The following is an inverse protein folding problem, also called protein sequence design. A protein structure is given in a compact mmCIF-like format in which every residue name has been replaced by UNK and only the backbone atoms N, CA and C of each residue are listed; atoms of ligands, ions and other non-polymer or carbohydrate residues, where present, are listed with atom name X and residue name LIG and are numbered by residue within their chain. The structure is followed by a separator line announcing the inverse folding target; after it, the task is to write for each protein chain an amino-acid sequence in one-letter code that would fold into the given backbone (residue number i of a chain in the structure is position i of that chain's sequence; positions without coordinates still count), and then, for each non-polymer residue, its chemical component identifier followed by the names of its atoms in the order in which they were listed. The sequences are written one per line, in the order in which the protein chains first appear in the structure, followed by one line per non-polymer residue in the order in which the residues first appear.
data_IF_145735217226
#
_entry.id   IF_145735217226
#
_cell.length_a   1.000
_cell.length_b   1.000
_cell.length_c   1.000
_cell.angle_alpha   90.00
_cell.angle_beta   90.00
_cell.angle_gamma   90.00
#
_symmetry.space_group_name_H-M   'P 1'
#
loop_
_entity.id
_entity.type
_entity.pdbx_description
1 polymer ?
#
# COMPACT_ATOMS: atom_id res chain seq x y z
N UNK A 1 9.70 -2.35 23.49
CA UNK A 1 8.98 -2.11 23.00
C UNK A 1 8.47 -2.23 21.86
N UNK A 2 7.44 -2.29 21.19
CA UNK A 2 6.80 -2.36 20.62
C UNK A 2 7.28 -1.74 19.16
N UNK A 3 6.99 -1.78 18.54
CA UNK A 3 7.35 -1.53 17.79
C UNK A 3 6.04 -1.55 16.72
N UNK A 4 6.45 -0.87 15.47
CA UNK A 4 5.77 -0.58 14.51
C UNK A 4 4.90 -1.60 13.91
N UNK A 5 5.82 -2.56 14.11
CA UNK A 5 5.49 -3.96 13.39
C UNK A 5 4.13 -4.63 13.93
N UNK A 6 4.54 -4.34 15.61
CA UNK A 6 3.17 -5.15 16.36
C UNK A 6 2.13 -3.92 16.29
N UNK A 7 2.01 -2.69 15.59
CA UNK A 7 1.03 -2.18 15.93
C UNK A 7 0.27 -2.49 14.49
N UNK A 8 0.38 -2.59 13.65
CA UNK A 8 -0.01 -3.27 12.33
C UNK A 8 -0.73 -4.03 12.82
N UNK A 9 0.01 -5.14 13.04
CA UNK A 9 -0.67 -6.62 12.88
C UNK A 9 -1.94 -6.44 14.10
N UNK A 10 -1.60 -5.44 15.13
CA UNK A 10 -3.01 -5.34 16.13
C UNK A 10 -4.24 -5.12 15.39
N UNK A 11 -3.50 -4.02 14.20
CA UNK A 11 -4.89 -3.28 13.15
C UNK A 11 -5.74 -3.97 12.07
N UNK A 12 -5.05 -5.49 11.96
CA UNK A 12 -5.66 -6.64 11.03
C UNK A 12 -6.80 -6.96 12.08
N UNK A 13 -8.01 -7.38 11.56
CA UNK A 13 -9.36 -8.21 11.74
C UNK A 13 -8.59 -9.89 11.89
N UNK A 14 -9.38 -10.05 12.73
CA UNK A 14 -9.21 -11.56 13.28
C UNK A 14 -9.35 -12.72 12.47
N UNK A 15 -10.07 -12.28 11.37
CA UNK A 15 -10.03 -12.76 9.95
C UNK A 15 -9.18 -12.58 9.47
N UNK A 16 -8.41 -11.75 9.31
CA UNK A 16 -7.28 -11.42 8.26
C UNK A 16 -7.04 -12.84 7.57
N UNK A 17 -6.08 -13.89 8.09
CA UNK A 17 -6.24 -14.72 7.09
C UNK A 17 -7.06 -15.86 5.81
N UNK A 18 -8.29 -15.12 6.33
CA UNK A 18 -9.56 -15.77 5.71
C UNK A 18 -9.70 -14.49 4.41
N UNK A 19 -9.59 -13.35 5.26
CA UNK A 19 -9.90 -12.47 3.74
C UNK A 19 -8.89 -12.00 2.91
N UNK A 20 -7.59 -12.97 3.46
CA UNK A 20 -6.08 -12.73 2.24
C UNK A 20 -6.52 -13.86 1.82
N UNK A 21 -6.76 -14.97 2.16
CA UNK A 21 -6.71 -16.03 0.89
C UNK A 21 -8.25 -15.62 -0.06
N UNK A 22 -9.24 -15.02 0.84
CA UNK A 22 -10.64 -14.74 -0.31
C UNK A 22 -9.88 -13.49 -1.79
N UNK A 23 -9.20 -12.76 -1.08
CA UNK A 23 -8.46 -11.77 -2.32
C UNK A 23 -7.82 -12.45 -3.24
N UNK A 24 -6.84 -13.17 -2.94
CA UNK A 24 -5.99 -14.05 -3.68
C UNK A 24 -7.31 -15.08 -4.73
N UNK A 25 -7.43 -15.78 -4.17
CA UNK A 25 -8.27 -16.29 -5.00
C UNK A 25 -9.33 -15.96 -5.79
N UNK A 26 -9.80 -14.74 -5.21
CA UNK A 26 -10.88 -13.69 -6.54
C UNK A 26 -9.95 -13.33 -7.79
N UNK A 27 -8.44 -13.17 -7.25
CA UNK A 27 -7.39 -12.07 -8.38
C UNK A 27 -6.96 -13.32 -8.72
N UNK A 28 -7.09 -15.02 -8.68
CA UNK A 28 -6.13 -15.87 -9.24
C UNK A 28 -4.79 -16.14 -8.97
N UNK A 29 -4.66 -15.25 -8.09
CA UNK A 29 -3.56 -15.74 -7.70
C UNK A 29 -2.57 -14.81 -8.32
N UNK A 30 -2.81 -14.06 -8.81
CA UNK A 30 -2.31 -13.33 -9.80
C UNK A 30 -2.11 -11.58 -9.46
N UNK A 31 -0.96 -11.10 -9.55
CA UNK A 31 -0.64 -9.67 -9.01
C UNK A 31 -1.76 -9.10 -10.08
N UNK A 32 -2.46 -8.22 -9.52
CA UNK A 32 -3.22 -7.03 -10.18
C UNK A 32 -3.33 -6.02 -11.22
N UNK A 33 -1.54 -5.56 -10.56
CA UNK A 33 -0.81 -4.07 -11.23
C UNK A 33 -0.85 -4.32 -12.62
N UNK A 34 -1.03 -3.02 -12.99
CA UNK A 34 -1.29 -2.75 -14.50
C UNK A 34 -0.01 -2.34 -14.74
N UNK A 35 0.88 -2.59 -15.96
CA UNK A 35 2.45 -2.45 -16.48
C UNK A 35 2.06 -0.67 -17.32
N UNK A 36 2.68 -0.15 -16.89
CA UNK A 36 2.64 1.32 -17.33
C UNK A 36 3.19 1.09 -18.66
N UNK A 37 3.70 0.36 -19.26
CA UNK A 37 3.98 0.30 -20.65
C UNK A 37 3.47 -0.40 -21.82
N UNK A 38 2.50 -1.22 -21.23
CA UNK A 38 1.62 -2.04 -22.20
C UNK A 38 0.39 -2.02 -21.59
N UNK A 39 -0.07 -1.47 -20.56
CA UNK A 39 -1.39 -1.34 -20.07
C UNK A 39 -1.66 -2.75 -19.52
N UNK A 40 -1.10 -3.93 -19.44
CA UNK A 40 -1.43 -5.23 -19.50
C UNK A 40 -1.22 -5.27 -18.15
N UNK A 41 -2.34 -6.45 -17.57
CA UNK A 41 -2.39 -6.95 -15.76
C UNK A 41 -0.66 -7.83 -15.62
N UNK A 42 -0.13 -7.39 -14.29
CA UNK A 42 1.29 -8.08 -14.07
C UNK A 42 1.03 -9.77 -14.23
N UNK A 43 1.99 -10.36 -14.63
CA UNK A 43 1.51 -11.71 -14.65
C UNK A 43 2.43 -12.63 -13.73
N UNK A 44 3.02 -11.71 -13.06
CA UNK A 44 3.58 -12.68 -11.36
C UNK A 44 2.08 -12.90 -10.77
N UNK A 45 3.02 -13.82 -9.84
CA UNK A 45 2.23 -14.55 -9.07
C UNK A 45 1.97 -13.55 -7.97
N UNK A 46 0.89 -13.44 -7.07
CA UNK A 46 0.43 -12.91 -6.26
C UNK A 46 0.91 -13.72 -4.84
N UNK A 47 1.42 -12.66 -4.26
CA UNK A 47 2.31 -13.39 -2.83
C UNK A 47 1.13 -12.54 -1.77
N UNK A 48 1.32 -10.97 -1.84
CA UNK A 48 0.71 -10.00 -0.97
C UNK A 48 -0.51 -9.82 -1.11
N UNK A 49 -0.85 -9.57 0.02
CA UNK A 49 -2.82 -8.69 -0.23
C UNK A 49 -2.11 -7.45 0.52
N UNK A 50 -2.59 -6.44 -0.55
CA UNK A 50 -2.71 -4.94 -0.20
C UNK A 50 -3.62 -4.32 0.15
N UNK A 51 -3.56 -2.91 0.94
CA UNK A 51 -4.95 -2.21 1.16
C UNK A 51 -4.88 -0.97 -0.49
N UNK A 52 -5.65 -0.89 -0.91
CA UNK A 52 -5.87 -0.49 -2.25
C UNK A 52 -5.54 1.40 -1.54
N UNK A 53 -6.25 1.67 -0.74
CA UNK A 53 -6.35 3.13 0.43
C UNK A 53 -5.91 2.47 1.72
N UNK A 54 -4.39 3.24 1.70
CA UNK A 54 -3.90 2.72 3.22
C UNK A 54 -5.23 3.11 3.98
N UNK A 55 -4.48 1.91 5.15
CA UNK A 55 -5.58 2.34 6.91
C UNK A 55 -5.82 1.05 6.68
N UNK A 56 -7.33 1.27 7.55
CA UNK A 56 -7.99 0.31 8.46
C UNK A 56 -9.21 -0.60 7.53
N UNK A 57 -9.10 -0.26 6.27
CA UNK A 57 -10.31 -0.67 5.87
C UNK A 57 -10.18 -1.77 5.04
N UNK A 58 -10.74 -2.96 6.20
CA UNK A 58 -10.34 -4.36 5.50
C UNK A 58 -11.41 -4.73 4.60
N UNK A 59 -12.40 -4.01 4.35
CA UNK A 59 -13.21 -3.92 3.35
C UNK A 59 -12.67 -5.09 2.25
N UNK A 60 -13.13 -6.18 1.67
CA UNK A 60 -12.50 -7.23 0.42
C UNK A 60 -12.47 -5.85 -0.89
N UNK A 61 -13.07 -5.05 -1.34
CA UNK A 61 -13.40 -3.94 -1.97
C UNK A 61 -12.01 -3.33 -1.70
N UNK A 62 -11.49 -2.93 -0.85
CA UNK A 62 -10.27 -2.30 -0.46
C UNK A 62 -9.04 -2.74 -0.35
N UNK A 63 -8.71 -4.32 -1.45
CA UNK A 63 -8.09 -5.51 -0.89
C UNK A 63 -7.37 -6.14 -2.36
N UNK A 64 -6.31 -6.15 -2.46
CA UNK A 64 -6.06 -6.02 -3.75
C UNK A 64 -4.98 -7.33 -3.78
N UNK A 65 -4.37 -8.17 -4.63
CA UNK A 65 -3.66 -9.11 -4.70
C UNK A 65 -2.29 -8.61 -5.88
N UNK A 66 -0.95 -8.45 -4.35
CA UNK A 66 0.16 -7.36 -5.66
C UNK A 66 1.42 -8.79 -5.30
N UNK A 67 1.92 -8.81 -6.15
CA UNK A 67 3.41 -9.35 -6.41
C UNK A 67 4.40 -8.89 -5.42
N UNK A 68 5.51 -9.25 -4.98
CA UNK A 68 5.91 -8.45 -4.31
C UNK A 68 6.71 -7.61 -4.57
N UNK A 69 7.21 -6.94 -5.76
CA UNK A 69 7.71 -5.94 -6.77
C UNK A 69 6.79 -5.07 -6.38
N UNK A 70 5.42 -5.60 -7.11
CA UNK A 70 4.93 -4.09 -7.15
C UNK A 70 4.02 -3.44 -5.93
N UNK A 71 3.97 -4.35 -4.86
CA UNK A 71 3.89 -4.30 -3.50
C UNK A 71 4.82 -3.17 -2.71
N UNK A 72 6.16 -3.89 -2.92
CA UNK A 72 7.10 -2.78 -2.30
C UNK A 72 7.11 -1.33 -2.80
N UNK A 73 6.95 -1.77 -4.47
CA UNK A 73 7.00 -0.34 -5.82
C UNK A 73 6.06 0.64 -4.85
N UNK A 74 4.37 0.06 -4.35
CA UNK A 74 3.76 1.20 -4.12
C UNK A 74 4.21 1.56 -2.15
N UNK A 75 3.85 0.53 -1.57
CA UNK A 75 4.58 0.87 -0.21
C UNK A 75 5.38 1.99 -0.18
N UNK A 76 6.39 1.78 -0.70
CA UNK A 76 7.81 2.78 -1.41
C UNK A 76 7.38 4.22 -1.35
N UNK A 77 6.04 4.57 -2.21
CA UNK A 77 5.97 5.35 -3.16
C UNK A 77 4.91 6.00 -1.63
N UNK A 78 3.97 5.27 -1.19
CA UNK A 78 3.09 5.70 0.08
C UNK A 78 4.10 6.17 1.34
N UNK A 79 4.98 6.00 1.59
CA UNK A 79 5.77 6.32 2.49
C UNK A 79 6.46 7.53 1.79
N UNK A 80 7.22 7.62 0.68
CA UNK A 80 7.47 9.27 0.15
C UNK A 80 6.38 10.02 0.20
N UNK A 81 4.92 9.78 -0.28
CA UNK A 81 4.26 11.15 -0.32
C UNK A 81 3.78 11.03 1.60
N UNK A 82 3.91 10.59 2.61
CA UNK A 82 3.58 10.46 3.71
C UNK A 82 4.72 11.87 4.40
N UNK A 83 5.90 10.99 3.78
CA UNK A 83 7.09 11.79 4.59
C UNK A 83 6.86 13.44 3.80
N UNK A 84 6.75 13.41 2.82
CA UNK A 84 6.65 14.92 1.90
C UNK A 84 5.49 15.33 3.03
N UNK A 85 3.97 14.89 3.00
CA UNK A 85 3.36 15.70 3.52
C UNK A 85 3.48 16.16 5.14
N UNK A 86 4.29 15.16 5.38
CA UNK A 86 4.50 15.82 6.99
C UNK A 86 5.74 16.93 7.10
N UNK A 87 6.54 16.79 5.96
CA UNK A 87 7.55 18.04 5.55
C UNK A 87 7.26 18.85 5.77
N UNK A 88 6.02 19.17 4.58
CA UNK A 88 4.93 20.07 4.45
C UNK A 88 4.11 20.85 5.53
N UNK A 89 3.56 19.95 6.16
CA UNK A 89 2.85 20.72 7.40
C UNK A 89 3.60 21.51 9.01
N UNK A 90 5.16 20.74 9.12
CA UNK A 90 5.76 21.01 9.83
C UNK A 90 6.67 22.69 9.48
N UNK A 91 6.69 22.84 8.24
CA UNK A 91 7.49 24.33 7.18
C UNK A 91 6.27 24.96 7.56
N UNK A 92 6.35 26.17 8.21
CA UNK A 92 5.77 27.65 8.18
C UNK A 92 5.63 28.13 6.45
N UNK A 93 4.66 28.34 6.43
CA UNK A 93 4.45 29.19 5.41
C UNK A 93 5.58 29.87 4.76
N UNK A 94 5.47 30.27 4.43
CA UNK A 94 6.02 31.59 4.07
C UNK A 94 7.61 30.93 3.72
N UNK A 95 7.87 29.97 4.16
CA UNK A 95 8.93 29.87 4.07
C UNK A 95 9.70 30.16 2.73
N UNK A 96 10.32 30.75 2.77
CA UNK A 96 10.39 30.96 1.20
C UNK A 96 10.44 30.55 0.57
N UNK A 97 10.10 31.37 -0.24
CA UNK A 97 10.08 30.90 -1.73
C UNK A 97 11.38 30.10 -2.25
N UNK A 98 12.12 30.46 -2.03
CA UNK A 98 13.30 29.87 -2.61
C UNK A 98 13.15 28.22 -2.21
N UNK A 99 12.76 28.22 -1.15
CA UNK A 99 12.75 26.84 -0.54
C UNK A 99 12.02 25.56 -1.30
N UNK A 100 11.09 26.37 -1.95
CA UNK A 100 9.96 25.73 -2.43
C UNK A 100 10.73 24.99 -3.38
N UNK A 101 11.85 25.41 -3.67
CA UNK A 101 11.63 24.84 -5.15
C UNK A 101 12.57 24.14 -4.67
#
# INVERSE_FOLDING_TARGET
MPWTGSDRRLRLPSDWPVRRLSVLKRDGFQCVAVLRDTGARCTASATDVDHIVPGDDHDLANLQALCRWHHARKSSAEGVAAKRRRVSRRRPEGRHPGDLR
#
